data_IF_035181704461
#
_entry.id   IF_035181704461
#
_cell.length_a   1.000
_cell.length_b   1.000
_cell.length_c   1.000
_cell.angle_alpha   90.00
_cell.angle_beta   90.00
_cell.angle_gamma   90.00
#
_symmetry.space_group_name_H-M   'P 1'
#
loop_
_entity.id
_entity.type
_entity.pdbx_description
1 polymer ?
#
# COMPACT_ATOMS: atom_id res chain seq x y z
N UNK A 1 3.06 -21.56 5.83
CA UNK A 1 3.90 -20.97 5.87
C UNK A 1 4.84 -20.64 4.50
N UNK A 2 5.50 -22.40 4.66
CA UNK A 2 6.80 -22.32 3.63
C UNK A 2 6.12 -22.24 2.48
N UNK A 3 4.99 -22.12 2.25
CA UNK A 3 4.35 -22.71 0.64
C UNK A 3 4.33 -21.27 0.05
N UNK A 4 3.98 -19.88 0.96
CA UNK A 4 4.02 -18.81 0.57
C UNK A 4 5.58 -18.05 0.63
N UNK A 5 6.43 -18.51 1.76
CA UNK A 5 7.54 -18.07 1.54
C UNK A 5 8.37 -18.33 0.53
N UNK A 6 8.08 -19.71 -0.09
CA UNK A 6 8.44 -20.29 -1.43
C UNK A 6 7.90 -19.37 -2.54
N UNK A 7 6.17 -18.77 -2.58
CA UNK A 7 6.10 -18.32 -3.44
C UNK A 7 6.63 -16.90 -3.61
N UNK A 8 7.13 -16.19 -2.73
CA UNK A 8 7.55 -14.86 -2.33
C UNK A 8 8.97 -14.78 -2.97
N UNK A 9 9.88 -16.23 -2.62
CA UNK A 9 11.12 -16.42 -3.11
C UNK A 9 11.57 -16.68 -4.45
N UNK A 10 10.60 -17.30 -5.24
CA UNK A 10 10.63 -17.42 -6.53
C UNK A 10 10.07 -16.21 -7.52
N UNK A 11 9.28 -15.49 -6.58
CA UNK A 11 8.84 -14.10 -7.50
C UNK A 11 10.40 -13.16 -7.90
N UNK A 12 11.04 -13.09 -6.28
CA UNK A 12 12.23 -12.51 -6.35
C UNK A 12 13.47 -12.69 -7.48
N UNK A 13 13.27 -14.20 -7.12
CA UNK A 13 14.47 -14.91 -8.08
C UNK A 13 13.56 -14.38 -9.92
N UNK A 14 12.55 -14.54 -9.87
CA UNK A 14 12.10 -14.49 -11.28
C UNK A 14 12.75 -12.72 -11.60
N UNK A 15 12.31 -11.53 -11.38
CA UNK A 15 12.44 -10.11 -10.71
C UNK A 15 13.83 -10.14 -10.75
N UNK A 16 15.00 -10.66 -10.49
CA UNK A 16 16.57 -10.42 -10.40
C UNK A 16 16.83 -10.74 -11.56
N UNK A 17 16.20 -11.74 -12.54
CA UNK A 17 16.49 -12.37 -14.35
C UNK A 17 16.06 -11.54 -14.48
N UNK A 18 15.00 -10.87 -14.45
CA UNK A 18 14.32 -9.80 -15.41
C UNK A 18 15.13 -8.72 -15.40
N UNK A 19 16.03 -8.36 -14.21
CA UNK A 19 16.69 -7.06 -13.83
C UNK A 19 18.35 -7.53 -15.12
N UNK A 20 18.43 -8.62 -14.78
CA UNK A 20 19.91 -9.06 -15.66
C UNK A 20 19.24 -9.08 -16.99
N UNK A 21 18.56 -9.64 -17.72
CA UNK A 21 17.86 -9.72 -18.68
C UNK A 21 17.46 -8.59 -19.64
N UNK A 22 17.16 -7.12 -19.12
CA UNK A 22 17.24 -5.81 -19.47
C UNK A 22 18.32 -5.36 -19.49
N UNK A 23 19.53 -5.86 -18.70
CA UNK A 23 20.53 -5.16 -18.54
C UNK A 23 21.50 -5.55 -20.31
N UNK A 24 21.55 -6.82 -20.09
CA UNK A 24 22.04 -7.79 -21.30
C UNK A 24 21.44 -7.14 -22.64
N UNK A 25 19.97 -7.20 -23.04
CA UNK A 25 19.45 -6.14 -24.20
C UNK A 25 19.80 -5.14 -23.85
N UNK A 26 19.69 -4.49 -23.03
CA UNK A 26 19.88 -2.87 -23.25
C UNK A 26 21.88 -3.13 -23.68
N UNK A 27 22.25 -3.65 -23.20
CA UNK A 27 23.81 -3.39 -23.54
C UNK A 27 24.27 -4.25 -24.97
N UNK A 28 23.24 -4.87 -24.87
CA UNK A 28 23.50 -5.48 -27.00
C UNK A 28 23.62 -4.76 -27.58
N UNK A 29 21.78 -3.89 -27.66
CA UNK A 29 21.63 -2.95 -28.80
C UNK A 29 22.90 -1.90 -28.60
N UNK A 30 24.01 -1.63 -27.65
CA UNK A 30 24.99 -0.88 -28.02
C UNK A 30 25.89 -1.61 -28.22
N UNK A 31 26.09 -3.00 -28.42
CA UNK A 31 27.09 -3.00 -28.83
C UNK A 31 26.97 -3.98 -30.43
N UNK A 32 25.79 -3.71 -30.72
CA UNK A 32 24.90 -4.54 -31.76
C UNK A 32 25.43 -2.99 -33.06
N UNK A 33 26.06 -2.56 -34.01
CA UNK A 33 27.01 -1.10 -34.85
C UNK A 33 25.54 -0.39 -35.12
N UNK A 34 24.31 -0.88 -35.60
CA UNK A 34 24.01 0.20 -36.42
C UNK A 34 22.74 1.37 -35.20
N UNK A 35 23.16 1.45 -34.33
CA UNK A 35 23.12 1.82 -33.03
C UNK A 35 24.04 3.13 -32.28
N UNK A 36 24.70 2.22 -32.23
CA UNK A 36 26.67 2.95 -31.67
C UNK A 36 26.97 4.36 -32.61
N UNK A 37 26.59 4.22 -33.74
CA UNK A 37 27.22 5.17 -34.40
C UNK A 37 26.58 6.69 -34.34
N UNK A 38 25.41 6.48 -33.61
CA UNK A 38 24.15 7.50 -33.14
C UNK A 38 24.24 7.88 -31.73
N UNK A 39 24.90 7.33 -30.95
CA UNK A 39 24.56 6.94 -29.73
C UNK A 39 25.65 6.53 -28.72
N UNK A 40 26.87 6.40 -29.07
CA UNK A 40 27.94 5.78 -28.27
C UNK A 40 28.47 5.93 -27.42
N UNK A 41 28.48 7.77 -27.19
CA UNK A 41 29.04 8.44 -25.79
C UNK A 41 27.92 8.47 -24.74
N UNK A 42 26.78 8.07 -25.14
CA UNK A 42 25.44 8.17 -24.06
C UNK A 42 24.95 6.79 -23.17
N UNK A 43 25.44 5.58 -23.73
CA UNK A 43 24.80 4.41 -23.40
C UNK A 43 25.10 3.78 -21.82
N UNK A 44 26.19 4.40 -20.99
CA UNK A 44 25.92 4.74 -19.60
C UNK A 44 24.70 5.13 -19.12
N UNK A 45 24.05 6.70 -19.68
CA UNK A 45 22.66 6.68 -19.37
C UNK A 45 21.52 6.27 -19.45
N UNK A 46 21.59 5.16 -20.56
CA UNK A 46 20.77 3.48 -20.32
C UNK A 46 20.70 2.94 -19.70
N UNK A 47 21.93 2.41 -19.59
CA UNK A 47 21.86 1.38 -18.66
C UNK A 47 21.49 2.16 -17.05
N UNK A 48 22.04 3.14 -16.60
CA UNK A 48 21.80 3.64 -15.39
C UNK A 48 20.31 3.81 -15.46
N UNK A 49 19.60 4.00 -16.55
CA UNK A 49 18.01 4.07 -16.80
C UNK A 49 17.37 3.00 -16.41
N UNK A 50 17.89 1.83 -16.71
CA UNK A 50 17.64 0.35 -16.28
C UNK A 50 18.10 0.41 -14.62
N UNK A 51 18.83 0.03 -14.82
CA UNK A 51 19.08 0.32 -12.97
C UNK A 51 18.39 1.01 -12.16
N UNK A 52 17.96 2.40 -12.57
CA UNK A 52 17.30 2.82 -11.52
C UNK A 52 15.67 3.29 -11.50
N UNK A 53 14.98 2.70 -12.62
CA UNK A 53 13.64 2.59 -13.15
C UNK A 53 13.12 1.22 -12.42
N UNK A 54 13.87 -0.07 -12.96
CA UNK A 54 13.61 -0.97 -13.21
C UNK A 54 12.96 -1.72 -11.58
N UNK A 55 11.87 -1.98 -11.41
CA UNK A 55 10.93 -1.89 -10.17
C UNK A 55 10.46 -3.36 -10.12
N UNK A 56 9.91 -4.03 -9.12
CA UNK A 56 9.63 -5.45 -8.62
C UNK A 56 8.11 -5.33 -9.43
N UNK A 57 7.01 -4.02 -9.26
CA UNK A 57 5.59 -3.82 -10.25
C UNK A 57 6.02 -3.68 -10.85
N UNK A 58 5.27 -3.58 -12.03
CA UNK A 58 5.41 -3.16 -13.98
C UNK A 58 4.45 -1.92 -13.57
N UNK A 59 3.53 -1.90 -12.93
CA UNK A 59 3.15 0.02 -12.67
C UNK A 59 4.37 0.90 -12.16
N UNK A 60 5.00 0.06 -10.92
CA UNK A 60 6.26 0.81 -10.17
C UNK A 60 7.12 1.25 -11.13
N UNK A 61 7.57 -0.02 -12.22
CA UNK A 61 8.44 0.89 -13.57
C UNK A 61 7.85 1.92 -14.11
N UNK A 62 6.63 1.40 -14.83
CA UNK A 62 6.26 2.71 -15.84
C UNK A 62 5.83 4.19 -15.06
N UNK A 63 5.58 4.01 -13.90
CA UNK A 63 5.25 5.15 -12.95
C UNK A 63 6.94 5.51 -13.21
N UNK A 64 7.86 4.89 -12.19
CA UNK A 64 9.50 5.80 -12.38
C UNK A 64 10.00 6.33 -13.81
N UNK A 65 9.80 5.40 -14.74
CA UNK A 65 10.00 5.31 -16.34
C UNK A 65 9.53 6.46 -16.88
N UNK A 66 8.15 6.78 -16.61
CA UNK A 66 7.62 8.53 -16.55
C UNK A 66 8.15 9.47 -15.84
N UNK A 67 7.92 9.47 -14.42
CA UNK A 67 8.78 10.19 -13.55
C UNK A 67 10.31 10.85 -14.14
N UNK A 68 10.84 9.87 -14.87
CA UNK A 68 12.36 9.93 -15.08
C UNK A 68 11.88 10.69 -16.29
N UNK A 69 11.54 10.92 -17.28
CA UNK A 69 11.16 11.45 -18.45
C UNK A 69 10.77 12.85 -18.23
N UNK A 70 9.67 13.07 -17.56
CA UNK A 70 8.98 14.47 -16.77
C UNK A 70 10.07 15.38 -15.80
N UNK A 71 10.92 14.55 -15.20
CA UNK A 71 11.96 15.14 -14.23
C UNK A 71 13.16 15.61 -15.60
N UNK A 72 13.15 14.71 -16.00
CA UNK A 72 14.40 14.97 -17.42
C UNK A 72 13.85 16.64 -17.97
N UNK A 73 12.70 16.31 -19.23
CA UNK A 73 12.33 17.34 -19.37
C UNK A 73 12.29 18.66 -18.75
N UNK A 74 11.64 18.54 -17.60
CA UNK A 74 11.74 20.17 -16.75
C UNK A 74 12.76 20.28 -16.53
N UNK A 75 13.32 19.40 -16.28
CA UNK A 75 15.10 20.10 -15.26
C UNK A 75 15.45 20.61 -16.86
N UNK A 76 15.36 20.14 -17.99
CA UNK A 76 16.37 20.60 -18.94
C UNK A 76 15.87 21.45 -19.45
N UNK A 77 15.09 21.61 -19.92
CA UNK A 77 14.03 23.00 -20.06
C UNK A 77 14.24 24.26 -19.29
N UNK A 78 14.18 23.70 -17.93
CA UNK A 78 14.79 25.15 -16.95
C UNK A 78 16.19 25.51 -16.71
N UNK A 79 17.03 24.47 -17.33
CA UNK A 79 18.72 24.51 -17.18
C UNK A 79 18.65 25.52 -18.23
N UNK A 80 17.91 24.85 -19.61
CA UNK A 80 18.14 25.86 -21.06
C UNK A 80 17.63 27.39 -20.78
N UNK A 81 17.03 27.42 -20.15
CA UNK A 81 15.93 28.78 -19.74
C UNK A 81 17.26 29.49 -18.62
N UNK A 82 17.37 29.09 -17.40
CA UNK A 82 18.43 29.45 -16.96
C UNK A 82 20.31 30.10 -17.83
N UNK A 83 20.65 29.50 -17.89
CA UNK A 83 21.92 29.75 -18.93
C UNK A 83 21.73 30.62 -19.98
N UNK A 84 20.60 31.02 -20.53
CA UNK A 84 19.92 31.31 -21.81
C UNK A 84 20.19 32.65 -21.41
N UNK A 85 19.14 32.80 -19.86
CA UNK A 85 18.90 34.43 -19.26
C UNK A 85 20.01 34.78 -18.70
N UNK A 86 21.32 33.95 -18.31
CA UNK A 86 22.55 34.33 -17.24
C UNK A 86 23.33 34.83 -18.64
N UNK A 87 23.29 33.92 -20.03
CA UNK A 87 24.23 34.79 -21.42
C UNK A 87 23.30 35.84 -21.41
N UNK A 88 22.26 36.18 -21.99
CA UNK A 88 21.46 37.40 -22.47
C UNK A 88 22.14 38.35 -21.39
N UNK A 89 22.00 38.36 -20.10
CA UNK A 89 22.07 39.69 -19.08
C UNK A 89 23.57 39.42 -18.83
N UNK A 90 24.36 39.49 -18.53
CA UNK A 90 26.02 39.37 -18.20
C UNK A 90 26.51 38.92 -19.28
N UNK A 91 26.52 38.64 -20.60
CA UNK A 91 27.48 38.75 -21.39
C UNK A 91 28.97 37.67 -20.90
N UNK A 92 29.82 37.81 -21.40
CA UNK A 92 30.97 36.50 -21.34
C UNK A 92 31.62 37.25 -19.92
N UNK A 93 31.17 37.71 -19.14
CA UNK A 93 31.77 38.50 -17.66
C UNK A 93 31.21 37.54 -16.85
N UNK A 94 31.98 37.85 -15.20
CA UNK A 94 31.78 37.15 -13.81
C UNK A 94 30.83 37.53 -13.40
N UNK A 95 29.27 38.26 -13.87
CA UNK A 95 28.26 38.50 -13.55
C UNK A 95 27.16 36.94 -14.01
N UNK A 96 27.68 36.29 -14.89
CA UNK A 96 27.29 35.00 -15.58
C UNK A 96 27.54 34.41 -14.28
N UNK A 97 28.39 34.05 -13.60
CA UNK A 97 28.67 32.76 -12.95
C UNK A 97 27.91 33.02 -11.44
N UNK A 98 27.52 34.18 -11.17
CA UNK A 98 26.87 34.75 -9.83
C UNK A 98 25.30 34.35 -10.14
N UNK A 99 25.00 34.58 -11.64
CA UNK A 99 23.57 34.08 -11.64
C UNK A 99 23.51 32.63 -11.98
N UNK A 100 24.22 31.93 -12.59
CA UNK A 100 24.37 30.90 -12.19
C UNK A 100 24.64 29.65 -10.95
N UNK A 101 25.33 30.61 -10.19
CA UNK A 101 25.49 30.28 -8.83
C UNK A 101 24.39 30.57 -7.95
N UNK A 102 23.45 31.35 -8.14
CA UNK A 102 22.05 32.06 -7.71
C UNK A 102 21.29 31.06 -7.94
N UNK A 103 21.04 30.71 -9.61
CA UNK A 103 19.76 29.40 -9.65
C UNK A 103 20.49 28.56 -9.20
N UNK A 104 21.48 27.97 -9.48
CA UNK A 104 21.62 26.68 -8.64
C UNK A 104 21.33 26.87 -7.48
N UNK A 105 21.65 27.70 -6.71
CA UNK A 105 21.00 27.74 -4.90
C UNK A 105 19.48 27.64 -5.17
N UNK A 106 18.98 28.78 -5.68
CA UNK A 106 16.90 28.55 -5.08
C UNK A 106 16.67 27.33 -5.78
N UNK A 107 16.84 26.99 -6.93
CA UNK A 107 15.81 25.65 -7.47
C UNK A 107 16.26 24.70 -6.89
N UNK A 108 17.69 24.48 -6.41
CA UNK A 108 17.97 23.20 -5.61
C UNK A 108 17.42 23.13 -4.19
N UNK A 109 16.98 24.21 -3.49
CA UNK A 109 17.01 24.43 -1.72
C UNK A 109 15.45 24.27 -2.80
N UNK A 110 14.22 24.90 -3.61
CA UNK A 110 12.98 24.48 -3.79
C UNK A 110 13.04 23.26 -3.60
N UNK A 111 13.51 22.99 -4.76
CA UNK A 111 13.60 21.44 -5.08
C UNK A 111 13.69 20.29 -3.78
N UNK A 112 14.77 20.48 -3.18
CA UNK A 112 14.93 19.61 -2.11
C UNK A 112 13.94 20.01 -0.83
N UNK A 113 13.25 21.28 -0.42
CA UNK A 113 12.43 21.61 0.32
C UNK A 113 10.82 21.09 -0.18
N UNK A 114 10.39 21.22 -1.88
CA UNK A 114 9.49 20.60 -2.11
C UNK A 114 9.30 19.18 -2.18
N UNK A 115 10.83 18.21 -1.80
CA UNK A 115 10.77 16.92 -1.55
C UNK A 115 10.29 16.57 -0.47
N UNK A 116 10.56 17.23 0.56
CA UNK A 116 10.22 17.07 2.15
C UNK A 116 9.07 16.80 2.53
N UNK A 117 8.06 17.35 1.96
CA UNK A 117 6.43 17.79 1.71
C UNK A 117 5.84 16.38 1.63
N UNK A 118 5.13 16.00 2.64
CA UNK A 118 4.50 14.18 2.58
C UNK A 118 4.05 14.04 1.06
N UNK A 119 3.41 15.40 0.89
CA UNK A 119 2.43 14.88 -0.60
C UNK A 119 3.01 14.66 -2.08
N UNK A 120 4.30 15.52 -1.85
CA UNK A 120 5.04 15.29 -3.17
C UNK A 120 6.27 14.02 -2.79
N UNK A 121 6.46 13.77 -1.56
CA UNK A 121 7.24 12.79 -1.27
C UNK A 121 6.71 11.81 -1.60
N UNK A 122 5.66 11.01 -1.11
CA UNK A 122 5.20 10.24 -1.67
C UNK A 122 4.92 9.56 -3.17
N UNK A 123 4.24 10.77 -3.72
CA UNK A 123 4.03 10.69 -5.66
C UNK A 123 5.33 11.16 -6.46
N UNK A 124 5.84 11.89 -6.50
CA UNK A 124 6.79 12.41 -7.13
C UNK A 124 8.46 12.56 -6.33
N UNK A 125 9.04 12.38 -5.74
CA UNK A 125 10.29 12.18 -5.19
C UNK A 125 11.66 11.69 -6.04
N UNK A 126 10.87 10.92 -6.96
CA UNK A 126 11.75 10.31 -7.87
C UNK A 126 11.78 11.13 -9.07
N UNK A 127 10.82 12.31 -9.39
CA UNK A 127 10.67 12.82 -10.45
C UNK A 127 11.30 14.30 -9.82
N UNK A 128 10.73 14.88 -8.54
CA UNK A 128 11.76 15.90 -7.90
C UNK A 128 13.16 15.47 -8.01
N UNK A 129 13.72 14.33 -7.70
CA UNK A 129 15.40 14.17 -8.00
C UNK A 129 15.98 14.16 -9.19
N UNK A 130 15.10 13.79 -10.09
CA UNK A 130 15.55 13.84 -11.38
C UNK A 130 15.84 15.19 -11.56
N UNK A 131 14.86 15.88 -11.64
CA UNK A 131 15.00 17.12 -12.04
C UNK A 131 15.75 17.97 -11.15
N UNK A 132 16.27 17.93 -10.00
CA UNK A 132 17.12 18.67 -9.33
C UNK A 132 18.04 18.53 -10.30
N UNK A 133 18.86 16.88 -10.44
CA UNK A 133 20.09 16.75 -11.07
C UNK A 133 19.95 16.94 -12.78
N UNK A 134 18.87 16.95 -13.51
CA UNK A 134 19.04 17.35 -14.61
C UNK A 134 19.63 19.02 -14.53
N UNK A 135 18.22 19.38 -14.02
CA UNK A 135 18.09 21.47 -14.03
C UNK A 135 20.05 22.09 -13.96
N UNK A 136 20.29 21.12 -12.83
CA UNK A 136 22.41 21.52 -12.06
C UNK A 136 23.09 21.09 -13.07
N UNK A 137 22.75 20.08 -13.68
CA UNK A 137 23.59 19.31 -15.14
C UNK A 137 23.63 20.51 -16.16
N UNK A 138 22.34 20.49 -16.51
CA UNK A 138 22.80 21.14 -17.75
C UNK A 138 22.99 23.28 -17.59
N UNK A 139 22.19 23.62 -16.33
CA UNK A 139 23.07 24.64 -16.11
C UNK A 139 24.39 25.78 -15.95
N UNK A 140 25.34 24.38 -15.01
CA UNK A 140 26.80 23.86 -14.81
C UNK A 140 27.23 23.82 -16.13
N UNK A 141 27.46 23.13 -17.07
CA UNK A 141 27.56 22.51 -18.25
C UNK A 141 27.87 23.97 -18.86
N UNK A 142 26.94 25.12 -18.91
CA UNK A 142 27.60 26.17 -20.16
C UNK A 142 27.54 25.72 -21.20
N UNK A 143 26.88 25.31 -21.80
CA UNK A 143 26.80 24.74 -22.98
C UNK A 143 26.05 26.17 -23.88
N UNK A 144 26.36 26.47 -24.89
CA UNK A 144 25.33 27.17 -25.96
C UNK A 144 23.62 26.43 -26.24
N UNK A 145 22.84 27.15 -26.04
CA UNK A 145 21.47 26.59 -26.23
C UNK A 145 21.31 25.51 -27.02
N UNK A 146 21.86 25.64 -28.42
CA UNK A 146 21.74 24.51 -29.48
C UNK A 146 22.74 23.40 -28.84
N UNK A 147 23.85 23.31 -28.31
CA UNK A 147 24.82 22.18 -27.98
C UNK A 147 23.46 21.46 -26.87
N UNK A 148 23.19 22.22 -25.94
CA UNK A 148 22.25 21.76 -24.67
C UNK A 148 21.01 21.22 -25.13
N UNK A 149 20.61 21.47 -26.58
CA UNK A 149 19.45 21.12 -27.10
C UNK A 149 19.83 19.63 -27.70
N UNK A 150 21.16 19.40 -28.24
CA UNK A 150 21.65 18.14 -28.29
C UNK A 150 21.91 17.47 -27.82
N UNK A 151 22.21 17.59 -26.81
CA UNK A 151 22.60 16.68 -25.65
C UNK A 151 21.12 16.18 -25.10
N UNK A 152 20.45 16.99 -24.56
CA UNK A 152 19.00 16.82 -23.92
C UNK A 152 18.28 15.82 -25.23
N UNK A 153 18.72 16.08 -26.31
CA UNK A 153 17.85 14.99 -27.23
C UNK A 153 18.12 13.56 -27.12
N UNK A 154 19.26 13.74 -26.99
CA UNK A 154 20.23 12.16 -27.24
C UNK A 154 20.30 11.62 -25.85
N UNK A 155 20.33 12.35 -24.76
CA UNK A 155 20.21 11.91 -23.22
C UNK A 155 18.48 11.26 -23.60
N UNK A 156 17.21 12.04 -24.08
CA UNK A 156 15.84 11.93 -23.61
C UNK A 156 15.75 10.59 -24.45
N UNK A 157 16.49 10.61 -25.58
CA UNK A 157 16.59 8.99 -26.39
C UNK A 157 16.56 7.74 -25.80
N UNK A 158 18.25 8.01 -25.09
CA UNK A 158 18.61 7.06 -24.44
C UNK A 158 17.87 6.85 -23.01
N UNK A 159 17.61 7.68 -22.59
CA UNK A 159 16.22 7.18 -21.27
C UNK A 159 15.42 6.55 -21.86
N UNK A 160 14.53 6.90 -23.01
CA UNK A 160 13.83 6.41 -23.73
C UNK A 160 13.76 5.01 -24.58
N UNK A 161 15.05 4.91 -24.86
CA UNK A 161 15.29 3.47 -25.01
C UNK A 161 15.33 2.47 -23.97
N UNK A 162 16.20 2.83 -22.64
CA UNK A 162 15.92 2.08 -21.61
C UNK A 162 14.53 1.95 -21.08
N UNK A 163 13.89 3.26 -20.51
CA UNK A 163 12.63 2.39 -20.52
C UNK A 163 11.82 1.62 -21.55
N UNK A 164 11.81 1.94 -23.14
CA UNK A 164 11.27 0.94 -23.46
C UNK A 164 11.52 -0.54 -23.37
N UNK A 165 13.00 -0.77 -23.05
CA UNK A 165 13.38 -2.11 -22.78
C UNK A 165 12.97 -2.88 -21.24
N UNK A 166 13.01 -1.59 -20.18
CA UNK A 166 12.37 -1.78 -19.02
C UNK A 166 10.42 -2.18 -18.96
N UNK A 167 10.02 -1.74 -20.22
CA UNK A 167 8.99 -1.91 -19.78
C UNK A 167 8.34 -3.02 -21.04
N UNK A 168 9.28 -3.59 -22.12
CA UNK A 168 9.05 -4.63 -22.71
C UNK A 168 9.39 -5.76 -21.73
N UNK A 169 10.34 -6.11 -21.38
CA UNK A 169 10.81 -7.11 -20.29
C UNK A 169 9.93 -7.15 -19.04
N UNK A 170 9.35 -6.05 -18.36
CA UNK A 170 8.42 -6.38 -17.16
C UNK A 170 7.34 -6.80 -17.87
N UNK A 171 6.45 -6.10 -18.39
CA UNK A 171 4.78 -6.39 -19.24
C UNK A 171 5.02 -8.14 -19.72
N UNK A 172 6.18 -8.50 -20.22
CA UNK A 172 6.11 -9.77 -21.30
C UNK A 172 6.47 -10.83 -20.86
N UNK A 173 7.50 -10.75 -19.64
CA UNK A 173 8.16 -11.61 -18.93
C UNK A 173 7.93 -11.81 -17.86
N UNK A 174 7.00 -12.87 -17.32
CA UNK A 174 5.88 -13.06 -15.87
C UNK A 174 5.60 -11.74 -15.41
N UNK A 175 4.78 -10.88 -15.60
CA UNK A 175 4.39 -9.90 -15.42
C UNK A 175 4.02 -9.94 -13.50
N UNK A 176 4.59 -8.44 -12.45
CA UNK A 176 4.49 -8.68 -11.50
C UNK A 176 3.43 -7.74 -11.17
N UNK A 177 2.13 -8.30 -11.11
CA UNK A 177 0.99 -7.09 -10.56
C UNK A 177 1.07 -6.34 -9.53
N UNK A 178 0.78 -5.09 -9.16
CA UNK A 178 1.04 -4.50 -7.42
C UNK A 178 -0.85 -4.64 -7.59
N UNK A 179 -1.98 -4.66 -8.40
CA UNK A 179 -2.92 -4.46 -8.45
C UNK A 179 -3.37 -5.83 -7.50
N UNK A 180 -2.46 -7.07 -8.08
CA UNK A 180 -3.19 -8.61 -7.58
C UNK A 180 -2.84 -8.42 -6.42
N UNK A 181 -1.75 -7.72 -6.09
CA UNK A 181 -1.05 -8.20 -4.41
C UNK A 181 -1.91 -7.22 -3.47
N UNK A 182 -2.20 -6.11 -3.90
CA UNK A 182 -3.34 -5.54 -3.16
C UNK A 182 -4.25 -5.83 -2.70
N UNK A 183 -5.42 -6.85 -4.21
CA UNK A 183 -6.23 -7.16 -3.95
C UNK A 183 -6.22 -8.05 -3.13
N UNK A 184 -5.40 -9.39 -3.05
CA UNK A 184 -4.82 -10.65 -2.01
C UNK A 184 -4.61 -10.07 -0.95
N UNK A 185 -4.24 -8.98 -0.60
CA UNK A 185 -3.61 -8.77 0.47
C UNK A 185 -4.85 -7.91 1.61
N UNK A 186 -5.20 -7.41 0.55
CA UNK A 186 -7.07 -6.82 1.43
C UNK A 186 -7.69 -7.73 1.65
N UNK A 187 -7.80 -8.99 0.67
CA UNK A 187 -8.80 -9.83 1.22
C UNK A 187 -8.69 -11.10 2.38
N UNK A 188 -7.06 -11.32 2.30
CA UNK A 188 -6.57 -12.04 3.43
C UNK A 188 -7.02 -11.02 4.77
N UNK A 189 -6.40 -9.68 4.82
CA UNK A 189 -6.91 -9.02 5.96
C UNK A 189 -8.00 -9.24 6.92
N UNK A 190 -9.18 -9.92 6.20
CA UNK A 190 -10.60 -10.34 6.68
C UNK A 190 -10.37 -11.66 7.89
N UNK A 191 -9.40 -12.80 7.25
CA UNK A 191 -9.26 -13.73 7.88
C UNK A 191 -8.17 -13.86 8.77
N UNK A 192 -7.58 -12.51 8.70
CA UNK A 192 -6.19 -12.30 9.79
C UNK A 192 -7.09 -11.79 11.20
N UNK A 193 -8.05 -10.93 11.09
CA UNK A 193 -9.31 -10.28 11.92
C UNK A 193 -10.15 -11.61 12.37
N UNK A 194 -10.57 -12.23 11.81
CA UNK A 194 -11.52 -12.81 12.12
C UNK A 194 -11.32 -14.56 12.93
N UNK A 195 -10.21 -14.80 12.85
CA UNK A 195 -9.24 -15.84 13.34
C UNK A 195 -8.92 -15.32 14.95
N UNK A 196 -8.34 -14.39 15.13
CA UNK A 196 -8.11 -13.60 16.24
C UNK A 196 -9.81 -13.44 17.40
N UNK A 197 -10.41 -12.92 17.04
CA UNK A 197 -11.50 -12.64 17.49
C UNK A 197 -12.52 -14.17 18.22
N UNK A 198 -12.16 -15.13 17.42
CA UNK A 198 -12.55 -16.58 18.06
C UNK A 198 -11.64 -17.14 18.85
N UNK A 199 -10.32 -16.92 18.71
CA UNK A 199 -9.45 -17.40 19.90
C UNK A 199 -9.54 -16.51 21.01
N UNK A 200 -9.18 -15.44 21.24
CA UNK A 200 -9.69 -14.67 22.55
C UNK A 200 -10.53 -15.00 23.00
N UNK A 201 -12.08 -14.93 22.44
CA UNK A 201 -13.05 -15.38 23.11
C UNK A 201 -12.95 -16.87 23.52
N UNK A 202 -12.85 -17.76 22.84
CA UNK A 202 -12.35 -19.56 23.36
C UNK A 202 -11.00 -19.54 24.49
N UNK A 203 -10.07 -18.75 24.43
CA UNK A 203 -8.99 -18.86 25.53
C UNK A 203 -9.58 -17.77 26.42
N UNK A 204 -10.51 -16.65 26.42
CA UNK A 204 -11.30 -16.06 28.10
C UNK A 204 -12.09 -17.18 28.77
N UNK A 205 -12.80 -17.78 28.12
CA UNK A 205 -13.61 -19.13 28.64
C UNK A 205 -13.19 -19.92 28.78
N UNK A 206 -12.01 -20.42 28.28
CA UNK A 206 -11.60 -21.82 28.99
C UNK A 206 -10.74 -21.59 30.41
N UNK A 207 -10.09 -20.54 30.50
CA UNK A 207 -9.22 -20.39 31.63
C UNK A 207 -10.46 -20.38 33.22
N UNK A 208 -11.43 -20.40 32.87
CA UNK A 208 -12.25 -20.61 34.27
C UNK A 208 -12.30 -22.55 34.31
N UNK A 209 -12.45 -23.55 33.58
CA UNK A 209 -12.33 -24.65 33.59
C UNK A 209 -11.08 -25.54 34.13
N UNK A 210 -9.85 -25.07 33.63
CA UNK A 210 -8.98 -26.08 33.98
C UNK A 210 -8.12 -24.96 34.92
N UNK A 211 -7.53 -25.49 36.27
CA UNK A 211 -6.76 -24.64 37.10
C UNK A 211 -4.91 -25.48 36.24
N UNK A 212 -4.86 -25.18 35.28
CA UNK A 212 -3.24 -25.24 34.27
C UNK A 212 -2.41 -24.21 34.46
N UNK A 213 -1.33 -24.25 34.67
CA UNK A 213 -0.20 -23.45 35.38
C UNK A 213 0.45 -23.03 33.88
N UNK A 214 -0.12 -23.21 33.08
CA UNK A 214 0.50 -22.77 31.45
C UNK A 214 0.10 -21.45 30.27
N UNK A 215 0.88 -20.75 30.15
CA UNK A 215 0.61 -19.90 29.63
C UNK A 215 0.88 -19.96 28.11
N UNK A 216 -0.90 -19.98 27.82
CA UNK A 216 -1.15 -20.31 26.65
C UNK A 216 -0.58 -19.56 25.45
N UNK A 217 0.33 -19.89 24.57
CA UNK A 217 1.24 -18.89 23.33
C UNK A 217 -0.23 -17.85 22.75
N UNK A 218 -0.15 -16.95 23.52
CA UNK A 218 -1.62 -16.14 22.65
C UNK A 218 -0.55 -15.33 20.93
N UNK A 219 0.56 -15.95 21.14
CA UNK A 219 1.38 -14.98 20.70
C UNK A 219 1.29 -15.23 18.73
N UNK A 220 1.07 -16.01 18.03
CA UNK A 220 0.20 -16.38 16.97
C UNK A 220 -0.48 -14.98 16.27
N UNK A 221 -1.60 -15.58 17.03
CA UNK A 221 -3.25 -14.33 16.61
C UNK A 221 -2.24 -13.16 16.78
N UNK A 222 -1.95 -12.33 17.64
CA UNK A 222 -1.34 -11.23 17.94
C UNK A 222 -0.32 -10.83 16.28
N UNK A 223 0.27 -11.49 16.51
CA UNK A 223 1.34 -10.80 14.65
C UNK A 223 0.32 -10.88 13.86
N UNK A 224 -0.84 -11.58 13.42
CA UNK A 224 -1.94 -11.30 12.27
C UNK A 224 -2.72 -9.63 12.74
N UNK A 225 -3.31 -9.08 13.48
CA UNK A 225 -3.68 -8.38 14.02
C UNK A 225 -2.69 -6.71 13.57
N UNK A 226 -1.39 -7.05 14.47
CA UNK A 226 -0.24 -6.04 14.05
C UNK A 226 0.12 -5.63 12.75
N UNK A 227 -0.11 -7.29 12.03
CA UNK A 227 0.39 -7.24 10.84
C UNK A 227 -0.48 -6.21 9.42
N UNK A 228 -1.92 -6.32 10.14
CA UNK A 228 -3.13 -5.61 9.40
C UNK A 228 -2.79 -4.22 10.01
N UNK A 229 -2.32 -3.62 10.69
CA UNK A 229 -1.91 -1.99 11.16
C UNK A 229 -0.98 -1.41 10.68
N UNK A 230 0.07 -2.53 10.79
CA UNK A 230 1.60 -1.87 10.02
C UNK A 230 1.37 -2.11 8.39
N UNK A 231 0.50 -2.29 7.97
CA UNK A 231 -0.31 -2.96 6.36
C UNK A 231 -0.52 -0.83 5.72
N UNK A 232 -0.45 -0.18 6.16
CA UNK A 232 -0.72 1.08 5.62
C UNK A 232 -0.18 1.84 4.12
N UNK A 233 1.46 1.85 4.55
CA UNK A 233 2.73 1.99 3.63
C UNK A 233 2.25 1.11 2.47
N UNK A 234 2.84 -0.22 2.57
CA UNK A 234 2.40 -0.96 1.81
C UNK A 234 1.13 -0.96 0.72
N UNK A 235 -0.27 -1.03 1.58
CA UNK A 235 -1.39 -0.74 0.61
C UNK A 235 -0.98 0.51 -0.32
N UNK A 236 -1.11 2.23 0.53
CA UNK A 236 -1.00 3.33 0.07
C UNK A 236 0.35 3.15 -1.48
N UNK A 237 1.34 2.09 -1.48
CA UNK A 237 2.40 1.68 -1.81
C UNK A 237 1.69 1.16 -3.97
N UNK A 238 0.74 0.12 -3.20
CA UNK A 238 0.78 -0.63 -4.09
C UNK A 238 -0.72 -0.24 -5.15
N UNK A 239 -1.55 0.69 -4.21
CA UNK A 239 -2.79 1.33 -5.10
C UNK A 239 -1.88 2.53 -5.95
N UNK A 240 -1.55 3.31 -5.48
CA UNK A 240 -0.25 3.93 -6.49
C UNK A 240 0.16 3.07 -7.93
N UNK A 241 1.06 2.36 -7.90
CA UNK A 241 1.51 1.45 -8.93
C UNK A 241 0.54 0.77 -9.61
N UNK A 242 -0.69 0.56 -8.96
CA UNK A 242 -1.39 0.02 -9.66
C UNK A 242 -2.58 0.56 -10.31
N UNK A 243 -2.35 2.04 -10.41
CA UNK A 243 -3.10 2.92 -11.39
C UNK A 243 -2.34 3.51 -12.63
N UNK A 244 -0.68 2.73 -12.49
CA UNK A 244 0.09 2.99 -13.58
C UNK A 244 -0.10 1.76 -14.22
N UNK A 245 -1.16 0.55 -13.77
CA UNK A 245 -0.89 -0.87 -15.06
C UNK A 245 -1.35 -0.63 -16.08
N UNK A 246 -1.48 -1.31 -17.15
CA UNK A 246 -2.24 -1.35 -18.33
C UNK A 246 -3.24 -2.63 -17.66
N UNK A 247 -4.09 -2.13 -18.39
CA UNK A 247 -5.51 -3.33 -18.27
C UNK A 247 -4.73 -4.62 -18.48
N UNK A 248 -5.35 -5.25 -17.37
CA UNK A 248 -4.94 -7.03 -16.77
C UNK A 248 -5.94 -7.53 -15.98
N UNK A 249 -6.03 -8.82 -16.73
CA UNK A 249 -6.93 -9.80 -15.76
C UNK A 249 -8.33 -9.27 -15.44
N UNK A 250 -8.79 -8.87 -13.93
CA UNK A 250 -10.09 -8.44 -13.95
C UNK A 250 -9.64 -7.47 -13.73
N UNK A 251 -8.79 -6.06 -13.90
CA UNK A 251 -8.66 -5.21 -13.32
C UNK A 251 -8.57 -4.03 -14.74
N UNK A 252 -9.53 -3.25 -15.04
CA UNK A 252 -9.75 -2.19 -15.71
C UNK A 252 -8.70 -0.81 -15.34
N UNK A 253 -8.82 -0.12 -16.81
CA UNK A 253 -7.67 1.52 -16.29
C UNK A 253 -8.03 2.27 -15.26
N UNK A 254 -9.65 2.75 -15.23
CA UNK A 254 -10.57 2.80 -13.90
C UNK A 254 -10.89 2.62 -12.95
N UNK A 255 -9.90 1.76 -12.24
CA UNK A 255 -10.21 0.76 -10.86
C UNK A 255 -10.34 1.66 -9.82
N UNK A 256 -11.62 1.50 -8.92
CA UNK A 256 -11.67 2.31 -7.86
C UNK A 256 -10.50 1.91 -6.84
N UNK A 257 -9.36 2.09 -7.04
CA UNK A 257 -7.93 1.81 -5.43
C UNK A 257 -8.71 2.82 -4.39
N UNK A 258 -8.98 4.01 -4.27
CA UNK A 258 -9.17 4.11 -3.71
C UNK A 258 -10.29 3.93 -2.34
N UNK A 259 -11.23 2.86 -2.99
CA UNK A 259 -12.06 1.91 -2.32
C UNK A 259 -11.53 1.26 -1.22
N UNK A 260 -10.43 0.44 -1.98
CA UNK A 260 -9.51 -0.75 -1.41
C UNK A 260 -8.86 0.20 -0.63
N UNK A 261 -8.17 1.65 -0.15
CA UNK A 261 -7.92 2.02 0.75
C UNK A 261 -8.39 2.37 2.27
N UNK A 262 -9.65 2.45 1.95
CA UNK A 262 -10.79 3.41 2.13
C UNK A 262 -11.10 1.60 3.32
N UNK A 263 -11.28 0.52 2.68
CA UNK A 263 -11.65 -0.84 3.09
C UNK A 263 -10.33 -1.08 4.05
N UNK A 264 -9.49 -0.86 3.47
CA UNK A 264 -7.93 -0.78 4.39
C UNK A 264 -7.73 0.15 5.02
N UNK A 265 -8.44 0.76 5.36
CA UNK A 265 -8.54 1.71 6.92
C UNK A 265 -9.61 1.48 7.81
N UNK A 266 -10.39 0.85 7.14
CA UNK A 266 -11.44 0.33 8.47
C UNK A 266 -10.86 -1.29 8.77
N UNK A 267 -10.14 -1.58 7.96
CA UNK A 267 -9.60 -3.06 8.47
C UNK A 267 -8.81 -2.95 9.90
N UNK A 268 -7.79 -1.70 9.62
CA UNK A 268 -7.22 -1.33 10.68
C UNK A 268 -7.73 -1.03 11.75
N UNK A 269 -8.77 -0.21 11.73
CA UNK A 269 -9.91 0.31 12.82
C UNK A 269 -9.93 -0.66 13.78
N UNK A 270 -10.38 -1.65 12.67
CA UNK A 270 -10.99 -3.22 13.00
C UNK A 270 -10.18 -3.85 13.96
N UNK A 271 -8.80 -3.66 13.25
CA UNK A 271 -7.84 -4.32 14.35
C UNK A 271 -7.26 -3.75 15.95
N UNK A 272 -7.52 -2.50 15.76
CA UNK A 272 -7.12 -1.80 16.59
C UNK A 272 -8.09 -2.13 17.77
N UNK A 273 -9.37 -2.12 17.53
CA UNK A 273 -10.35 -2.43 18.65
C UNK A 273 -10.11 -3.94 19.03
N UNK A 274 -9.81 -4.98 18.13
CA UNK A 274 -9.32 -6.41 18.41
C UNK A 274 -8.32 -6.57 19.23
N UNK A 275 -7.20 -5.44 18.91
CA UNK A 275 -6.39 -5.40 20.06
C UNK A 275 -6.49 -5.13 21.57
N UNK A 276 -7.59 -3.89 21.57
CA UNK A 276 -7.79 -3.00 22.79
C UNK A 276 -9.00 -4.32 23.42
N UNK A 277 -9.21 -5.00 22.71
CA UNK A 277 -10.21 -5.91 23.59
C UNK A 277 -9.77 -7.27 23.87
N UNK A 278 -8.36 -7.78 23.08
CA UNK A 278 -7.41 -8.85 23.69
C UNK A 278 -6.81 -8.07 25.24
N UNK A 279 -6.62 -7.20 25.21
CA UNK A 279 -6.01 -6.28 26.40
C UNK A 279 -7.13 -5.93 27.62
N UNK A 280 -8.47 -6.07 27.37
CA UNK A 280 -9.71 -5.85 27.97
C UNK A 280 -9.66 -7.54 28.50
N UNK A 281 -9.66 -8.53 27.77
CA UNK A 281 -9.35 -9.94 28.09
C UNK A 281 -8.44 -10.52 29.21
N UNK A 282 -7.07 -9.49 29.12
CA UNK A 282 -6.35 -9.70 30.07
C UNK A 282 -5.63 -9.13 30.82
N UNK A 283 -6.68 -7.94 31.35
CA UNK A 283 -7.01 -7.17 32.50
C UNK A 283 -6.98 -8.09 33.87
N UNK A 284 -6.24 -7.79 35.13
CA UNK A 284 -6.56 -8.01 36.03
C UNK A 284 -7.98 -7.82 36.97
N UNK A 285 -8.50 -6.61 35.90
CA UNK A 285 -9.78 -6.29 36.54
C UNK A 285 -11.18 -7.03 35.71
N UNK A 286 -10.94 -8.15 36.20
CA UNK A 286 -12.09 -9.51 35.71
C UNK A 286 -13.52 -9.82 36.43
N UNK A 287 -14.60 -9.40 35.57
CA UNK A 287 -16.10 -10.00 35.86
C UNK A 287 -15.50 -11.03 37.16
N UNK A 288 -16.74 -11.32 38.39
CA UNK A 288 -16.88 -12.73 38.79
C UNK A 288 -17.58 -14.02 38.40
N UNK A 289 -16.74 -15.11 38.12
CA UNK A 289 -17.19 -15.78 37.68
C UNK A 289 -18.56 -16.68 37.33
N UNK A 290 -19.69 -16.29 38.10
CA UNK A 290 -20.80 -16.84 38.10
C UNK A 290 -21.51 -15.42 36.69
N UNK A 291 -20.81 -14.62 37.00
CA UNK A 291 -21.12 -13.45 35.57
C UNK A 291 -20.39 -13.65 34.35
N UNK A 292 -19.45 -14.23 34.64
CA UNK A 292 -18.52 -14.49 33.22
C UNK A 292 -19.19 -15.69 32.53
N UNK A 293 -20.03 -17.09 33.47
CA UNK A 293 -20.30 -17.88 32.61
C UNK A 293 -21.92 -17.42 31.92
N UNK A 294 -22.75 -16.54 32.83
CA UNK A 294 -23.78 -16.20 32.31
C UNK A 294 -23.24 -15.26 30.87
N UNK A 295 -22.09 -14.99 30.39
CA UNK A 295 -21.59 -14.20 29.45
C UNK A 295 -21.20 -15.06 28.04
N UNK A 296 -20.77 -16.43 28.52
CA UNK A 296 -20.33 -17.33 28.00
C UNK A 296 -21.06 -17.95 26.66
N UNK A 297 -21.68 -18.50 26.61
CA UNK A 297 -22.10 -18.91 25.31
C UNK A 297 -23.18 -17.64 24.91
N UNK A 298 -23.55 -16.52 24.55
CA UNK A 298 -23.65 -15.26 24.11
C UNK A 298 -22.49 -14.87 23.42
N UNK A 299 -22.06 -14.72 24.11
CA UNK A 299 -20.29 -14.02 23.62
C UNK A 299 -19.24 -14.60 22.53
N UNK A 300 -19.28 -15.86 22.90
CA UNK A 300 -19.11 -16.86 21.74
C UNK A 300 -19.95 -16.82 20.25
N UNK A 301 -21.36 -16.90 20.52
CA UNK A 301 -22.04 -17.09 19.64
C UNK A 301 -22.08 -15.89 18.77
N UNK A 302 -21.67 -14.62 19.49
CA UNK A 302 -21.80 -13.45 19.10
C UNK A 302 -19.92 -13.32 18.21
N UNK A 303 -19.17 -13.66 18.76
CA UNK A 303 -17.92 -13.99 18.11
C UNK A 303 -17.56 -14.88 17.05
N UNK A 304 -18.08 -15.80 16.97
CA UNK A 304 -18.69 -16.71 15.62
C UNK A 304 -19.05 -16.31 14.81
N UNK A 305 -20.35 -15.62 15.25
CA UNK A 305 -21.13 -14.56 13.70
C UNK A 305 -20.30 -13.71 13.38
N UNK A 306 -19.37 -13.03 14.09
CA UNK A 306 -18.56 -11.80 13.49
C UNK A 306 -17.70 -12.06 12.72
N UNK A 307 -16.76 -13.08 13.23
CA UNK A 307 -15.36 -13.94 12.61
C UNK A 307 -16.06 -14.73 11.16
N UNK A 308 -17.12 -15.39 10.79
CA UNK A 308 -18.11 -15.67 10.15
C UNK A 308 -17.97 -14.66 9.06
N UNK A 309 -19.08 -13.48 9.42
CA UNK A 309 -18.92 -12.55 8.57
C UNK A 309 -17.97 -12.08 7.57
N UNK A 310 -17.06 -11.60 8.54
CA UNK A 310 -15.73 -11.20 8.40
C UNK A 310 -15.26 -12.00 6.84
N UNK A 311 -14.91 -13.62 7.34
CA UNK A 311 -15.01 -14.36 5.93
C UNK A 311 -15.71 -14.43 4.92
N UNK A 312 -16.54 -14.35 5.33
CA UNK A 312 -17.95 -13.93 4.07
C UNK A 312 -17.22 -12.92 3.39
N UNK A 313 -17.28 -11.92 3.88
CA UNK A 313 -16.52 -10.63 3.60
C UNK A 313 -15.40 -10.29 3.03
N UNK A 314 -14.45 -11.30 3.16
CA UNK A 314 -13.04 -11.28 2.30
C UNK A 314 -13.42 -12.35 1.51
N UNK A 315 -14.04 -13.31 1.37
CA UNK A 315 -14.36 -13.87 0.52
C UNK A 315 -14.90 -13.55 -0.71
N UNK A 316 -15.95 -12.77 -0.14
CA UNK A 316 -16.49 -11.87 -2.07
C UNK A 316 -15.50 -10.89 -2.51
N UNK A 317 -14.96 -10.35 -1.57
CA UNK A 317 -13.79 -9.17 -2.46
C UNK A 317 -12.48 -10.51 -3.01
N UNK A 318 -12.24 -11.48 -2.38
CA UNK A 318 -11.18 -12.66 -3.16
C UNK A 318 -11.97 -12.74 -4.51
N UNK A 319 -13.08 -13.48 -4.36
CA UNK A 319 -13.84 -13.78 -5.60
C UNK A 319 -14.58 -12.97 -6.71
N UNK A 320 -14.63 -11.33 -5.66
CA UNK A 320 -15.24 -10.17 -6.80
C UNK A 320 -16.22 -10.79 -7.11
N UNK A 321 -17.12 -10.98 -6.03
CA UNK A 321 -18.26 -10.94 -6.67
C UNK A 321 -19.08 -9.95 -5.19
N UNK A 322 -20.50 -9.57 -5.24
CA UNK A 322 -21.25 -8.65 -5.04
C UNK A 322 -22.05 -10.15 -3.82
N UNK A 323 -21.36 -9.89 -2.63
CA UNK A 323 -21.90 -10.52 -1.35
C UNK A 323 -23.51 -10.19 -1.11
N UNK A 324 -24.59 -11.08 -0.60
CA UNK A 324 -25.70 -9.91 -0.27
C UNK A 324 -25.74 -9.50 0.79
N UNK A 325 -25.10 -8.16 0.85
CA UNK A 325 -24.48 -7.30 2.14
C UNK A 325 -25.56 -6.89 2.62
N UNK A 326 -26.75 -6.24 2.26
CA UNK A 326 -27.74 -5.55 2.56
C UNK A 326 -28.50 -6.62 2.79
N UNK A 327 -29.38 -7.46 2.30
CA UNK A 327 -30.06 -8.99 2.39
C UNK A 327 -29.92 -9.90 3.81
N UNK A 328 -28.72 -10.25 3.71
CA UNK A 328 -28.12 -11.31 4.48
C UNK A 328 -27.46 -10.56 5.60
N UNK A 329 -25.96 -9.87 5.52
CA UNK A 329 -25.06 -9.66 6.36
C UNK A 329 -25.95 -8.51 7.10
N UNK A 330 -26.40 -7.39 6.93
CA UNK A 330 -26.93 -6.67 7.53
C UNK A 330 -27.82 -6.57 8.45
N UNK A 331 -28.75 -7.36 8.21
CA UNK A 331 -29.63 -8.37 9.38
C UNK A 331 -29.00 -8.70 10.18
N UNK A 332 -27.98 -9.92 10.18
CA UNK A 332 -27.39 -10.60 11.01
C UNK A 332 -26.87 -9.45 12.23
N UNK A 333 -25.69 -8.67 11.42
CA UNK A 333 -24.98 -7.53 12.49
C UNK A 333 -26.04 -7.02 13.44
N UNK A 334 -27.49 -6.34 12.32
CA UNK A 334 -28.29 -5.82 13.63
C UNK A 334 -28.57 -6.68 14.92
N UNK A 335 -29.10 -8.33 14.60
CA UNK A 335 -29.61 -8.92 15.63
C UNK A 335 -28.13 -8.91 16.95
N UNK A 336 -27.19 -9.50 15.72
CA UNK A 336 -25.89 -9.69 17.00
C UNK A 336 -26.11 -8.07 17.97
N UNK A 337 -25.89 -6.91 17.43
CA UNK A 337 -26.54 -5.82 18.14
C UNK A 337 -27.48 -5.87 19.20
N UNK A 338 -28.83 -6.28 19.13
CA UNK A 338 -29.99 -6.61 19.89
C UNK A 338 -29.48 -7.22 21.03
N UNK A 339 -28.79 -8.31 20.67
CA UNK A 339 -28.62 -9.46 21.64
C UNK A 339 -27.47 -9.09 22.89
N UNK A 340 -26.25 -8.20 22.26
CA UNK A 340 -25.39 -7.58 23.11
C UNK A 340 -26.21 -6.29 24.03
N UNK A 341 -27.68 -5.82 23.71
CA UNK A 341 -27.76 -5.06 24.38
C UNK A 341 -28.94 -6.00 25.29
N UNK A 342 -29.22 -6.74 24.89
CA UNK A 342 -30.20 -7.80 25.96
C UNK A 342 -29.27 -8.38 27.01
N UNK A 343 -27.64 -8.33 27.08
CA UNK A 343 -26.97 -8.70 28.10
C UNK A 343 -26.65 -7.95 28.80
N UNK A 344 -26.62 -6.72 28.44
CA UNK A 344 -26.21 -5.04 29.62
C UNK A 344 -27.55 -4.82 30.30
N UNK A 345 -28.63 -5.12 29.43
CA UNK A 345 -30.34 -5.01 29.97
C UNK A 345 -30.62 -5.58 31.03
N UNK A 346 -29.74 -7.02 31.02
CA UNK A 346 -29.89 -8.34 31.71
C UNK A 346 -30.72 -7.67 33.18
N UNK A 347 -31.52 -8.18 33.69
CA UNK A 347 -31.75 -8.39 35.23
C UNK A 347 -30.99 -9.51 35.78
N UNK A 348 -30.46 -10.05 35.43
CA UNK A 348 -29.80 -11.67 35.74
C UNK A 348 -28.79 -11.09 36.67
N UNK A 349 -27.93 -10.25 36.26
CA UNK A 349 -26.76 -9.60 37.20
C UNK A 349 -27.63 -9.17 38.48
N UNK A 350 -27.29 -9.76 39.66
CA UNK A 350 -27.51 -9.63 40.79
C UNK A 350 -26.88 -8.14 41.17
N UNK A 351 -26.92 -7.78 42.67
CA UNK A 351 -26.52 -6.65 43.01
C UNK A 351 -24.49 -6.89 42.56
N UNK A 352 -24.38 -6.14 41.94
CA UNK A 352 -23.12 -5.89 40.89
C UNK A 352 -21.84 -5.33 41.97
N UNK A 353 -21.10 -5.41 42.07
CA UNK A 353 -19.79 -4.59 42.02
C UNK A 353 -19.51 -3.70 41.12
N UNK A 354 -18.70 -2.41 41.30
CA UNK A 354 -18.59 -1.71 40.33
C UNK A 354 -17.26 -1.65 39.79
N UNK A 355 -16.62 -3.38 39.76
CA UNK A 355 -15.44 -3.51 39.16
C UNK A 355 -16.57 -4.45 38.05
N UNK A 356 -17.57 -5.30 38.69
CA UNK A 356 -18.04 -6.07 37.58
C UNK A 356 -18.60 -5.11 36.35
N UNK A 357 -19.39 -4.43 37.08
CA UNK A 357 -20.03 -3.07 35.86
C UNK A 357 -19.45 -3.13 34.81
N UNK A 358 -18.20 -2.37 35.10
CA UNK A 358 -16.88 -1.79 34.50
C UNK A 358 -16.36 -2.70 33.60
N UNK A 359 -15.78 -3.61 34.11
CA UNK A 359 -15.54 -4.76 33.08
C UNK A 359 -16.35 -5.46 32.10
N UNK A 360 -17.76 -5.72 32.69
CA UNK A 360 -18.26 -6.40 31.93
C UNK A 360 -18.83 -5.35 30.70
N UNK A 361 -18.96 -3.87 31.21
CA UNK A 361 -19.36 -2.79 30.25
C UNK A 361 -18.41 -2.63 29.11
N UNK A 362 -17.27 -2.77 29.25
CA UNK A 362 -15.98 -2.66 28.40
C UNK A 362 -16.06 -3.76 27.86
N UNK A 363 -16.04 -4.71 28.25
CA UNK A 363 -16.12 -5.90 27.14
C UNK A 363 -16.98 -5.77 26.11
N UNK A 364 -18.30 -5.80 26.70
CA UNK A 364 -19.34 -5.65 25.59
C UNK A 364 -19.21 -4.50 24.76
N UNK A 365 -18.95 -3.10 25.21
CA UNK A 365 -18.91 -2.02 24.38
C UNK A 365 -17.65 -2.53 23.59
N UNK A 366 -16.47 -3.07 23.54
CA UNK A 366 -15.63 -3.43 22.52
C UNK A 366 -16.23 -4.52 21.46
N UNK A 367 -16.97 -5.20 21.81
CA UNK A 367 -17.73 -6.47 21.06
C UNK A 367 -18.49 -5.21 20.05
N UNK A 368 -19.59 -4.14 20.91
CA UNK A 368 -20.75 -3.54 19.80
C UNK A 368 -19.81 -2.88 18.58
N UNK A 369 -18.58 -2.09 19.26
CA UNK A 369 -17.98 -1.59 18.79
C UNK A 369 -17.20 -1.91 16.94
N UNK A 370 -16.67 -3.02 17.74
CA UNK A 370 -16.54 -4.68 16.20
C UNK A 370 -17.88 -4.85 15.39
N UNK A 371 -18.76 -5.04 16.04
CA UNK A 371 -19.87 -5.52 15.31
C UNK A 371 -19.98 -4.08 14.57
N UNK A 372 -20.14 -3.04 14.80
CA UNK A 372 -20.64 -1.28 14.26
C UNK A 372 -19.53 -1.68 13.21
N UNK A 373 -18.19 -1.50 13.23
CA UNK A 373 -17.11 -1.38 12.44
C UNK A 373 -17.58 -2.44 11.16
N UNK A 374 -18.01 -3.65 11.47
CA UNK A 374 -18.29 -4.95 10.95
C UNK A 374 -19.36 -4.33 9.33
N UNK A 375 -20.00 -3.73 10.42
CA UNK A 375 -21.65 -3.10 9.69
C UNK A 375 -21.08 -1.68 8.69
N UNK A 376 -19.94 -0.98 8.93
CA UNK A 376 -19.26 0.15 8.00
C UNK A 376 -18.66 -0.47 6.90
N UNK A 377 -18.06 -1.32 7.30
CA UNK A 377 -17.16 -2.28 6.37
C UNK A 377 -17.91 -3.11 5.40
N UNK A 378 -19.28 -3.46 5.73
CA UNK A 378 -19.98 -4.18 4.79
C UNK A 378 -20.55 -3.24 3.71
N UNK A 379 -20.60 -1.99 4.07
CA UNK A 379 -21.47 -0.78 2.75
C UNK A 379 -20.43 -0.19 2.46
N UNK A 380 -19.12 0.22 2.63
CA UNK A 380 -17.71 0.50 1.85
C UNK A 380 -17.76 -0.96 0.91
N UNK A 381 -18.13 -2.25 1.36
CA UNK A 381 -17.68 -3.49 0.30
C UNK A 381 -18.96 -3.46 -0.48
N UNK A 382 -19.96 -3.35 -0.33
CA UNK A 382 -20.92 -3.42 -1.50
C UNK A 382 -20.74 -1.89 -2.63
N UNK A 383 -20.80 -0.51 -2.24
CA UNK A 383 -20.09 0.68 -3.01
C UNK A 383 -18.83 0.25 -3.72
N UNK A 384 -17.98 -0.67 -3.45
CA UNK A 384 -16.86 -1.16 -4.19
C UNK A 384 -16.81 -2.24 -5.03
N UNK A 385 -17.93 -3.21 -4.69
CA UNK A 385 -18.19 -4.21 -5.74
C UNK A 385 -19.29 -3.49 -6.56
N UNK A 386 -20.22 -1.98 -6.40
CA UNK A 386 -20.71 -1.04 -7.44
C UNK A 386 -19.75 -0.61 -8.31
N UNK A 387 -18.71 0.29 -7.83
CA UNK A 387 -17.99 0.78 -8.82
C UNK A 387 -17.00 -0.19 -9.87
N UNK A 388 -16.92 -1.16 -8.71
CA UNK A 388 -16.02 -2.07 -9.99
C UNK A 388 -16.23 -3.04 -10.12
N UNK A 389 -17.62 -3.22 -10.35
CA UNK A 389 -19.18 -4.37 -11.60
C UNK A 389 -18.36 -5.30 -11.03
N UNK A 390 -18.28 -6.07 -9.43
CA UNK A 390 -18.80 -7.01 -9.09
C UNK A 390 -19.89 -8.07 -9.20
N UNK A 391 -19.11 -9.35 -9.96
CA UNK A 391 -20.43 -10.41 -10.11
C UNK A 391 -21.68 -10.22 -9.08
N UNK A 392 -23.12 -10.02 -9.74
CA UNK A 392 -23.87 -10.69 -9.32
C UNK A 392 -23.93 -12.28 -9.42
N UNK A 393 -24.05 -12.67 -7.96
CA UNK A 393 -24.28 -14.33 -7.49
C UNK A 393 -25.16 -15.10 -8.42
#
# INVERSE_FOLDING_TARGET
>A
MELQKNKQNMRKLIHSVKVGIALVVVSLLYLLDPLFDRVGENAMWAIMTVVVIFEFFAGATLSKGLNRGLGTILGGGLGCLAAALAQAVSGMGNASIIIIGCSVFIISAAGTYTRLQPNIKKRYDYAAMIFILTFNLVIVSGLRADEVLKLARSRLSTIGMGFAVCIFISLLIFPSWASDELHDSIASKFQDLANPIEEYLENYFRLDTENDDQPVQMSSSSGSCKSVLHSKSKDESLAIFAKWEPWHGKFGLYYPWNKYLQVGELLRDLATIVLSFKACLQSPRQPSSSVRQSMKEPSKAIGLSLALTLRELGESVMKMRRSQQEAVIMPKLKSMRLELNSIISSSKFGPLESVDVLAISSFVFLLMEMVEKVEELAKVLEELGELADFRTK
#
